data_IF_753833240611
#
_entry.id   IF_753833240611
#
_cell.length_a   1.000
_cell.length_b   1.000
_cell.length_c   1.000
_cell.angle_alpha   90.00
_cell.angle_beta   90.00
_cell.angle_gamma   90.00
#
_symmetry.space_group_name_H-M   'P 1'
#
loop_
_entity.id
_entity.type
_entity.pdbx_description
1 polymer ?
#
# COMPACT_ATOMS: atom_id res chain seq x y z
N UNK A 1 35.79 -9.48 -29.69
CA UNK A 1 35.19 -10.06 -28.98
C UNK A 1 34.27 -9.29 -27.93
N UNK A 2 32.63 -8.93 -28.68
CA UNK A 2 31.77 -7.77 -27.88
C UNK A 2 31.79 -8.10 -26.62
N UNK A 3 31.35 -7.09 -25.86
CA UNK A 3 31.11 -7.38 -24.90
C UNK A 3 29.18 -7.55 -24.35
N UNK A 4 29.28 -8.96 -23.87
CA UNK A 4 27.21 -8.87 -24.00
C UNK A 4 27.01 -8.07 -23.14
N UNK A 5 27.18 -7.96 -21.83
CA UNK A 5 27.33 -6.86 -21.12
C UNK A 5 26.93 -5.55 -21.61
N UNK A 6 27.05 -4.78 -22.66
CA UNK A 6 27.40 -3.63 -23.52
C UNK A 6 26.15 -3.80 -24.14
N UNK A 7 25.13 -4.66 -24.64
CA UNK A 7 23.90 -4.76 -25.46
C UNK A 7 22.37 -5.05 -24.95
N UNK A 8 22.01 -3.48 -25.45
CA UNK A 8 21.18 -2.63 -24.82
C UNK A 8 19.48 -4.17 -24.27
N UNK A 9 19.59 -5.02 -25.42
CA UNK A 9 18.45 -6.10 -25.45
C UNK A 9 18.66 -6.98 -24.03
N UNK A 10 20.31 -7.38 -23.74
CA UNK A 10 20.32 -8.19 -22.50
C UNK A 10 20.57 -7.72 -20.93
N UNK A 11 20.83 -6.23 -21.27
CA UNK A 11 20.51 -5.12 -19.89
C UNK A 11 19.06 -5.18 -19.36
N UNK A 12 18.59 -5.25 -20.60
CA UNK A 12 17.18 -5.25 -20.55
C UNK A 12 16.23 -6.32 -20.41
N UNK A 13 16.44 -7.24 -20.48
CA UNK A 13 16.15 -8.74 -19.91
C UNK A 13 16.40 -8.54 -18.31
N UNK A 14 17.73 -8.41 -17.99
CA UNK A 14 18.30 -8.41 -16.67
C UNK A 14 17.34 -7.68 -15.76
N UNK A 15 17.39 -6.44 -16.34
CA UNK A 15 16.14 -5.33 -15.56
C UNK A 15 14.62 -6.11 -15.47
N UNK A 16 14.29 -6.24 -16.66
CA UNK A 16 13.05 -7.14 -16.20
C UNK A 16 12.93 -8.22 -15.36
N UNK A 17 13.94 -9.06 -15.01
CA UNK A 17 13.63 -10.36 -14.12
C UNK A 17 14.31 -9.70 -12.64
N UNK A 18 14.80 -8.54 -12.52
CA UNK A 18 15.00 -7.89 -11.23
C UNK A 18 13.54 -7.68 -11.19
N UNK A 19 12.77 -6.81 -11.49
CA UNK A 19 11.72 -6.74 -11.20
C UNK A 19 10.88 -7.61 -11.16
N UNK A 20 10.81 -8.51 -11.78
CA UNK A 20 9.73 -9.70 -11.59
C UNK A 20 10.20 -10.08 -10.23
N UNK A 21 11.29 -10.75 -9.94
CA UNK A 21 11.85 -10.86 -8.73
C UNK A 21 11.52 -10.32 -7.49
N UNK A 22 11.50 -8.95 -7.43
CA UNK A 22 11.05 -8.33 -6.53
C UNK A 22 9.82 -7.79 -6.26
N UNK A 23 9.02 -8.14 -7.63
CA UNK A 23 7.83 -8.35 -7.07
C UNK A 23 7.08 -9.60 -6.40
N UNK A 24 7.41 -10.65 -7.01
CA UNK A 24 7.73 -11.66 -6.11
C UNK A 24 7.16 -11.89 -4.71
N UNK A 25 8.65 -11.10 -4.13
CA UNK A 25 9.07 -10.90 -2.95
C UNK A 25 8.02 -10.21 -2.11
N UNK A 26 7.54 -8.83 -3.21
CA UNK A 26 6.73 -8.13 -2.49
C UNK A 26 5.06 -8.68 -2.18
N UNK A 27 5.16 -9.44 -2.91
CA UNK A 27 3.41 -10.46 -2.96
C UNK A 27 3.42 -11.52 -1.67
N UNK A 28 4.78 -12.10 -1.65
CA UNK A 28 5.00 -12.87 -0.31
C UNK A 28 4.79 -12.10 0.99
N UNK A 29 4.99 -10.60 1.05
CA UNK A 29 4.61 -9.98 2.36
C UNK A 29 3.73 -9.57 2.60
N UNK A 30 2.12 -9.68 1.59
CA UNK A 30 1.14 -9.08 1.79
C UNK A 30 0.42 -9.93 2.58
N UNK A 31 0.53 -11.49 2.67
CA UNK A 31 -0.06 -12.30 3.60
C UNK A 31 0.11 -11.51 5.20
N UNK A 32 1.56 -10.83 5.57
CA UNK A 32 1.97 -9.95 7.13
C UNK A 32 1.22 -8.76 7.15
N UNK A 33 0.22 -8.31 5.99
CA UNK A 33 -0.57 -6.87 6.17
C UNK A 33 -1.87 -6.91 7.12
N UNK A 34 -1.99 -6.01 7.87
CA UNK A 34 -2.95 -5.74 8.84
C UNK A 34 -4.23 -5.08 7.55
N UNK A 35 -3.72 -4.58 6.53
CA UNK A 35 -4.81 -3.69 6.05
C UNK A 35 -4.40 -3.70 4.10
N UNK A 36 -5.04 -3.41 3.41
CA UNK A 36 -4.85 -3.23 2.11
C UNK A 36 -5.54 -1.86 1.70
N UNK A 37 -4.96 -0.49 1.32
CA UNK A 37 -5.81 0.63 1.39
C UNK A 37 -5.38 0.43 -0.27
N UNK A 38 -6.85 0.76 -0.52
CA UNK A 38 -7.01 1.14 -2.32
C UNK A 38 -7.53 2.10 -3.02
N UNK A 39 -7.07 2.67 -4.37
CA UNK A 39 -8.03 3.49 -5.07
C UNK A 39 -7.92 2.65 -6.10
N UNK A 40 -9.64 1.74 -5.86
CA UNK A 40 -9.80 0.74 -7.04
C UNK A 40 -9.70 1.60 -8.41
N UNK A 41 -9.53 0.91 -9.02
CA UNK A 41 -8.73 -0.25 -9.79
C UNK A 41 -6.79 0.44 -9.76
N UNK A 42 -6.66 1.31 -9.47
CA UNK A 42 -5.14 2.22 -9.93
C UNK A 42 -4.17 1.69 -9.02
N UNK A 43 -4.32 1.70 -7.35
CA UNK A 43 -3.63 2.07 -6.75
C UNK A 43 -4.48 0.92 -5.60
N UNK A 44 -3.04 -0.01 -4.88
CA UNK A 44 -3.08 -0.85 -3.91
C UNK A 44 -2.16 -0.29 -2.95
N UNK A 45 -2.02 -0.53 -1.66
CA UNK A 45 -0.90 -0.22 -0.72
C UNK A 45 -1.25 -0.92 0.69
N UNK A 46 -0.30 -2.31 0.83
CA UNK A 46 -0.70 -2.84 1.60
C UNK A 46 0.59 -3.24 3.05
N UNK A 47 -0.29 -2.63 4.17
CA UNK A 47 0.54 -1.49 5.53
C UNK A 47 0.45 -2.90 6.73
N UNK A 48 1.22 -2.52 7.24
CA UNK A 48 1.11 -3.46 8.91
C UNK A 48 1.79 -2.47 9.77
N UNK A 49 1.36 -2.80 10.85
CA UNK A 49 1.32 -2.38 12.16
C UNK A 49 2.65 -3.08 12.88
N UNK A 50 3.67 -2.79 13.21
CA UNK A 50 4.70 -3.25 14.06
C UNK A 50 5.00 -2.52 15.23
N UNK A 51 4.31 -3.36 16.02
CA UNK A 51 4.62 -3.06 17.51
C UNK A 51 5.99 -2.74 18.01
N UNK A 52 6.99 -3.28 17.63
CA UNK A 52 8.28 -3.08 17.51
C UNK A 52 8.89 -1.79 16.78
N UNK A 53 8.20 -1.02 16.06
CA UNK A 53 8.58 0.00 15.12
C UNK A 53 8.23 0.83 16.00
N UNK A 54 8.67 2.36 16.15
CA UNK A 54 8.31 3.15 17.15
C UNK A 54 6.85 3.56 17.15
N UNK A 55 5.90 2.36 16.40
CA UNK A 55 4.49 3.08 15.99
C UNK A 55 4.11 3.35 14.92
N UNK A 56 5.13 3.71 13.94
CA UNK A 56 4.75 3.80 12.58
C UNK A 56 4.13 2.94 11.25
N UNK A 57 3.45 2.91 11.30
CA UNK A 57 2.88 1.71 9.84
C UNK A 57 4.14 1.57 9.09
N UNK A 58 4.19 0.32 8.02
CA UNK A 58 5.14 -0.36 7.51
C UNK A 58 4.20 -0.01 6.35
N UNK A 59 4.98 -0.07 4.99
CA UNK A 59 4.39 -0.48 3.97
C UNK A 59 5.02 -1.86 3.45
N UNK A 60 4.62 -2.81 3.36
CA UNK A 60 4.92 -4.32 3.13
C UNK A 60 4.78 -4.25 1.47
N UNK A 61 3.84 -3.61 0.92
CA UNK A 61 3.89 -4.00 -1.08
C UNK A 61 3.12 -2.35 -0.97
N UNK A 62 3.33 -2.43 -2.38
CA UNK A 62 2.09 -0.98 -2.80
C UNK A 62 2.85 -1.26 -4.64
N UNK A 63 1.65 -0.99 -5.35
CA UNK A 63 1.75 -0.93 -6.53
C UNK A 63 0.67 -0.47 -7.63
N UNK A 64 0.67 -0.39 -8.72
CA UNK A 64 -0.57 0.28 -10.20
C UNK A 64 -0.89 -0.66 -10.62
N UNK A 65 -1.70 -0.56 -11.06
CA UNK A 65 -2.83 -1.33 -12.82
C UNK A 65 -2.61 -2.91 -12.15
N UNK A 66 -1.61 -3.60 -13.00
CA UNK A 66 -1.67 -5.47 -12.79
C UNK A 66 -0.77 -5.40 -11.19
N UNK A 67 -0.14 -4.51 -10.95
CA UNK A 67 0.70 -5.34 -9.53
C UNK A 67 -0.53 -4.90 -8.66
N UNK A 68 -1.54 -3.43 -8.25
CA UNK A 68 -2.74 -3.43 -7.78
C UNK A 68 -3.98 -4.40 -7.63
N UNK A 69 -3.88 -5.03 -8.41
CA UNK A 69 -4.57 -6.33 -8.78
C UNK A 69 -3.80 -7.31 -7.92
N UNK A 70 -2.42 -7.68 -8.19
CA UNK A 70 -2.01 -8.84 -7.50
C UNK A 70 -2.09 -8.49 -6.33
N UNK A 71 -1.78 -7.48 -5.60
CA UNK A 71 -1.68 -7.70 -4.58
C UNK A 71 -3.12 -8.00 -3.75
N UNK A 72 -4.60 -7.11 -4.39
CA UNK A 72 -5.46 -7.22 -3.70
C UNK A 72 -5.90 -8.77 -3.64
N UNK A 73 -5.32 -9.34 -5.02
CA UNK A 73 -6.16 -11.01 -4.94
C UNK A 73 -5.31 -11.49 -3.92
N UNK A 74 -3.89 -11.66 -3.37
CA UNK A 74 -3.08 -12.05 -2.44
C UNK A 74 -4.15 -11.89 -1.28
N UNK A 75 -4.02 -10.58 -1.00
CA UNK A 75 -5.15 -9.96 0.16
C UNK A 75 -6.27 -10.52 0.79
N UNK A 76 -6.66 -11.42 -0.62
CA UNK A 76 -8.29 -11.96 -0.28
C UNK A 76 -8.15 -13.18 -0.38
N UNK A 77 -6.56 -14.31 -0.75
CA UNK A 77 -6.62 -14.97 -0.45
C UNK A 77 -6.08 -15.42 1.00
N UNK A 78 -5.59 -14.52 1.75
CA UNK A 78 -5.10 -14.91 3.06
C UNK A 78 -5.82 -13.67 3.74
N UNK A 79 -7.32 -13.72 4.27
CA UNK A 79 -7.98 -13.45 4.79
C UNK A 79 -7.50 -11.54 5.08
N UNK A 80 -7.20 -10.88 4.42
CA UNK A 80 -6.22 -9.45 4.57
C UNK A 80 -7.52 -8.58 4.35
N UNK A 81 -7.83 -7.49 4.87
CA UNK A 81 -8.68 -6.33 4.93
C UNK A 81 -8.45 -5.37 3.94
N UNK A 82 -9.63 -5.76 2.92
CA UNK A 82 -9.06 -4.13 1.81
C UNK A 82 -10.27 -3.03 1.95
N UNK A 83 -9.60 -2.03 2.54
CA UNK A 83 -9.75 -0.78 2.67
C UNK A 83 -10.11 0.24 1.36
N UNK A 84 -10.92 0.50 0.49
CA UNK A 84 -11.02 1.63 -0.41
C UNK A 84 -10.66 3.36 0.03
N UNK A 85 -10.16 3.54 0.32
CA UNK A 85 -9.64 5.25 0.58
C UNK A 85 -9.11 5.98 -0.62
N UNK A 86 -9.62 6.34 -1.82
CA UNK A 86 -8.75 6.75 -2.95
C UNK A 86 -7.53 7.78 -2.74
N UNK A 87 -7.98 8.91 -1.75
CA UNK A 87 -6.73 10.26 -1.59
C UNK A 87 -5.99 9.10 -0.55
N UNK A 88 -5.97 8.50 0.31
CA UNK A 88 -5.40 7.96 1.24
C UNK A 88 -4.36 6.65 0.52
N UNK A 89 -4.55 5.91 -0.51
CA UNK A 89 -4.36 5.09 -1.57
C UNK A 89 -2.65 6.00 -1.99
N UNK A 90 -3.70 7.01 -2.84
CA UNK A 90 -2.93 7.74 -3.67
C UNK A 90 -1.45 8.28 -2.99
N UNK A 91 -1.93 9.01 -1.66
CA UNK A 91 -0.90 9.58 -0.86
C UNK A 91 0.16 8.81 -0.42
N UNK A 92 -0.56 7.42 -0.01
CA UNK A 92 0.86 6.29 0.62
C UNK A 92 1.67 5.90 -0.74
N UNK A 93 0.64 5.83 -1.88
CA UNK A 93 1.72 5.20 -2.70
C UNK A 93 2.77 6.53 -3.42
N UNK A 94 2.45 8.30 -3.41
CA UNK A 94 3.18 8.38 -3.84
C UNK A 94 4.48 9.34 -2.77
N UNK A 95 3.97 9.12 -1.71
CA UNK A 95 5.09 8.99 -0.39
C UNK A 95 6.33 8.19 0.30
N UNK A 96 5.50 6.80 -0.08
CA UNK A 96 6.32 5.85 0.86
C UNK A 96 7.40 5.17 0.11
N UNK A 97 7.92 4.17 0.49
CA UNK A 97 8.56 3.22 -0.03
C UNK A 97 8.73 1.89 0.80
N UNK A 98 8.63 1.22 0.02
CA UNK A 98 8.73 -0.51 0.67
C UNK A 98 9.55 -0.75 1.63
N UNK A 99 9.10 -1.43 2.84
CA UNK A 99 9.39 -1.87 3.74
C UNK A 99 10.47 -0.57 4.79
N UNK A 100 9.45 0.72 4.48
CA UNK A 100 9.42 1.71 5.24
C UNK A 100 8.59 2.29 5.94
N UNK A 101 8.79 3.24 7.11
CA UNK A 101 7.43 3.76 7.57
C UNK A 101 6.72 4.43 6.59
N UNK A 102 5.38 4.96 6.82
CA UNK A 102 5.36 5.72 6.09
C UNK A 102 5.03 7.16 6.44
N UNK A 103 4.71 8.28 5.66
CA UNK A 103 4.85 9.72 5.72
C UNK A 103 4.36 10.06 7.26
N UNK A 104 4.80 10.60 7.98
CA UNK A 104 4.14 11.16 9.40
C UNK A 104 2.87 12.41 9.16
N UNK A 105 2.78 12.52 8.23
CA UNK A 105 1.88 13.50 7.91
C UNK A 105 0.21 12.57 7.62
N UNK A 106 0.66 11.40 7.53
CA UNK A 106 -0.42 9.96 7.43
C UNK A 106 -0.85 9.34 8.69
N UNK A 107 -0.37 9.91 9.39
CA UNK A 107 -0.33 8.56 10.57
C UNK A 107 -1.34 8.44 11.01
N UNK A 108 -2.52 9.32 11.00
CA UNK A 108 -3.43 9.73 11.96
C UNK A 108 -4.63 9.10 10.97
N UNK A 109 -4.45 9.91 9.54
CA UNK A 109 -5.47 8.56 8.62
C UNK A 109 -5.40 7.34 8.88
N UNK A 110 -4.20 7.05 8.80
CA UNK A 110 -3.67 5.39 8.59
C UNK A 110 -4.03 4.66 9.52
N UNK A 111 -4.08 5.23 10.73
CA UNK A 111 -4.15 4.79 12.47
C UNK A 111 -5.61 4.37 12.51
N UNK A 112 -6.64 5.29 12.23
CA UNK A 112 -8.26 5.69 11.59
C UNK A 112 -8.39 4.47 10.89
N UNK A 113 -8.29 4.09 10.00
CA UNK A 113 -8.29 2.45 9.11
C UNK A 113 -7.83 1.28 9.95
N UNK A 114 -6.20 1.31 10.10
CA UNK A 114 -5.80 -0.05 11.35
C UNK A 114 -6.91 -0.15 12.55
N UNK A 115 -6.86 1.13 12.77
CA UNK A 115 -8.47 0.54 14.41
C UNK A 115 -9.42 0.03 14.04
N UNK A 116 -10.38 0.72 13.12
CA UNK A 116 -11.30 -0.08 12.05
C UNK A 116 -10.98 -1.36 11.70
N UNK A 117 -10.12 -1.85 11.24
CA UNK A 117 -10.00 -2.79 10.84
C UNK A 117 -9.78 -4.31 12.26
N UNK A 118 -9.16 -3.33 12.72
CA UNK A 118 -8.93 -4.54 14.02
C UNK A 118 -9.73 -4.54 14.93
N UNK A 119 -11.31 -3.78 14.97
CA UNK A 119 -12.21 -3.95 15.67
C UNK A 119 -13.32 -4.64 14.64
N UNK A 120 -12.89 -4.43 13.59
CA UNK A 120 -13.67 -5.57 12.99
C UNK A 120 -13.35 -7.44 13.26
N UNK A 121 -12.43 -7.26 13.60
CA UNK A 121 -12.02 -9.02 14.33
C UNK A 121 -12.60 -8.99 15.25
N UNK A 122 -12.97 -8.10 15.97
CA UNK A 122 -13.51 -8.24 17.60
C UNK A 122 -15.23 -8.00 17.57
N UNK A 123 -15.67 -8.90 18.55
CA UNK A 123 -17.30 -8.37 18.24
C UNK A 123 -17.49 -7.69 19.61
N UNK A 124 -18.11 -6.72 19.31
CA UNK A 124 -18.08 -5.22 20.33
C UNK A 124 -19.46 -5.97 20.99
N UNK A 125 -19.41 -5.50 22.55
CA UNK A 125 -20.31 -6.15 23.65
C UNK A 125 -21.59 -6.04 23.37
N UNK A 126 -22.03 -5.23 22.79
CA UNK A 126 -23.82 -4.63 22.10
C UNK A 126 -23.53 -5.02 21.17
N UNK A 127 -23.10 -5.90 20.13
CA UNK A 127 -23.21 -6.48 18.54
C UNK A 127 -23.34 -5.64 17.65
N UNK A 128 -22.83 -4.10 17.91
CA UNK A 128 -22.76 -3.04 16.75
C UNK A 128 -21.71 -3.19 16.44
N UNK A 129 -21.83 -3.28 14.77
CA UNK A 129 -20.40 -3.04 14.39
C UNK A 129 -19.58 -1.36 14.07
N UNK A 130 -18.26 -1.71 14.09
CA UNK A 130 -18.05 -0.37 14.43
C UNK A 130 -18.07 0.36 13.10
N UNK A 131 -18.25 1.96 13.26
CA UNK A 131 -18.30 2.27 11.77
C UNK A 131 -17.02 2.80 11.22
N UNK A 132 -17.44 2.74 9.44
CA UNK A 132 -16.31 2.58 8.73
C UNK A 132 -15.99 4.15 9.11
N UNK A 133 -14.48 4.63 8.69
CA UNK A 133 -14.34 5.84 8.94
C UNK A 133 -13.42 6.80 7.27
N UNK A 134 -13.58 7.68 7.31
CA UNK A 134 -13.46 8.53 6.15
C UNK A 134 -11.86 9.43 6.46
N UNK A 135 -11.42 8.26 6.01
CA UNK A 135 -9.65 9.12 6.45
C UNK A 135 -9.31 10.26 5.87
N UNK A 136 -8.66 11.39 6.77
CA UNK A 136 -8.94 12.89 5.94
C UNK A 136 -7.57 12.52 5.71
N UNK A 137 -7.02 13.08 4.30
CA UNK A 137 -5.84 13.35 3.82
C UNK A 137 -5.66 15.03 4.16
N UNK A 138 -4.31 15.50 4.42
CA UNK A 138 -3.63 16.67 4.64
C UNK A 138 -3.80 17.08 3.35
N UNK A 139 -4.16 18.77 2.80
CA UNK A 139 -4.14 19.51 1.55
C UNK A 139 -2.77 19.38 1.25
N UNK A 140 -1.65 18.83 1.97
CA UNK A 140 -0.66 19.14 1.17
C UNK A 140 -0.38 17.72 0.85
N UNK A 141 -0.86 16.69 1.42
CA UNK A 141 -0.32 15.29 0.85
C UNK A 141 -1.80 15.09 -0.16
N UNK A 142 -2.73 15.69 -1.07
CA UNK A 142 -3.37 15.48 -1.67
C UNK A 142 -3.04 15.09 -3.14
N UNK A 143 -3.07 14.07 -3.88
CA UNK A 143 -2.37 13.73 -5.43
C UNK A 143 -3.24 13.17 -5.85
N UNK A 144 -3.15 13.25 -7.13
CA UNK A 144 -4.47 12.92 -8.28
C UNK A 144 -3.94 11.22 -8.81
N UNK A 145 -3.85 10.63 -9.91
CA UNK A 145 -3.28 9.40 -10.27
C UNK A 145 -2.54 10.02 -11.11
N UNK A 146 -1.76 11.00 -11.26
CA UNK A 146 -0.29 10.50 -12.03
C UNK A 146 0.55 11.05 -11.44
N UNK A 147 0.09 11.01 -9.63
CA UNK A 147 1.06 11.62 -8.85
C UNK A 147 1.35 13.65 -8.75
N UNK A 148 0.44 14.01 -9.75
CA UNK A 148 0.89 15.89 -9.39
C UNK A 148 -0.28 16.25 -8.38
N UNK A 149 0.03 17.19 -7.44
CA UNK A 149 -0.60 17.94 -5.85
C UNK A 149 -1.77 18.30 -6.45
N UNK A 150 -3.36 18.28 -5.33
CA UNK A 150 -4.09 18.84 -5.83
C UNK A 150 -3.76 20.59 -6.20
N UNK A 151 -4.81 20.73 -7.03
CA UNK A 151 -4.81 22.31 -7.01
C UNK A 151 -4.95 23.31 -6.09
N UNK A 152 -4.36 23.91 -5.50
CA UNK A 152 -4.45 25.21 -4.21
C UNK A 152 -4.98 26.11 -5.27
N UNK A 153 -6.56 26.57 -4.81
CA UNK A 153 -7.27 27.64 -5.54
C UNK A 153 -6.72 28.75 -4.10
#
# INVERSE_FOLDING_TARGET
MKDVEGRPEVKSQIRKRQREMAANRMMQKVKDADVVVTNPEHFSVALAYDPASDGAPVVLAMGVDELAFRIREEAKVHGVTIFPAPPLARALYYTSQIDQPIHHDLYFAVAQVIAYVFNLNSTNSDGSLPVKPDPSVPESMQFDTLGRKAATQ
#
